data_IF_366368767718
#
_entry.id   IF_366368767718
#
_cell.length_a   1.000
_cell.length_b   1.000
_cell.length_c   1.000
_cell.angle_alpha   90.00
_cell.angle_beta   90.00
_cell.angle_gamma   90.00
#
_symmetry.space_group_name_H-M   'P 1'
#
loop_
_entity.id
_entity.type
_entity.pdbx_description
1 polymer ?
#
# COMPACT_ATOMS: atom_id res chain seq x y z
N UNK A 1 -10.71 -18.75 15.10
CA UNK A 1 -10.57 -18.89 13.47
C UNK A 1 -11.46 -18.07 13.03
N UNK A 2 -12.83 -18.48 13.70
CA UNK A 2 -14.17 -17.62 13.56
C UNK A 2 -13.52 -15.90 13.14
N UNK A 3 -12.65 -15.38 14.38
CA UNK A 3 -12.55 -13.93 14.59
C UNK A 3 -11.05 -13.41 13.66
N UNK A 4 -10.23 -13.98 12.95
CA UNK A 4 -9.55 -14.17 12.05
C UNK A 4 -9.85 -14.33 10.91
N UNK A 5 -11.06 -15.01 10.53
CA UNK A 5 -11.56 -15.12 8.83
C UNK A 5 -12.29 -13.93 8.89
N UNK A 6 -13.35 -13.00 9.71
CA UNK A 6 -13.92 -12.07 9.52
C UNK A 6 -13.11 -10.93 9.43
N UNK A 7 -12.15 -11.09 10.67
CA UNK A 7 -11.10 -9.58 10.44
C UNK A 7 -10.65 -9.77 9.00
N UNK A 8 -10.15 -10.74 7.89
CA UNK A 8 -9.27 -10.45 6.65
C UNK A 8 -10.35 -10.11 5.76
N UNK A 9 -11.77 -10.64 6.05
CA UNK A 9 -12.70 -10.48 5.25
C UNK A 9 -13.27 -9.14 5.50
N UNK A 10 -12.79 -8.21 6.26
CA UNK A 10 -13.39 -6.55 7.23
C UNK A 10 -12.12 -5.92 5.86
N UNK A 11 -11.22 -6.49 6.54
CA UNK A 11 -10.25 -5.67 5.47
C UNK A 11 -9.78 -5.60 4.02
N UNK A 12 -10.43 -6.72 3.40
CA UNK A 12 -11.01 -6.63 2.18
C UNK A 12 -11.30 -5.91 1.82
N UNK A 13 -12.81 -5.91 2.38
CA UNK A 13 -14.17 -5.10 2.08
C UNK A 13 -13.05 -3.80 1.97
N UNK A 14 -12.94 -3.10 3.48
CA UNK A 14 -12.68 -1.73 3.70
C UNK A 14 -11.61 -1.54 2.59
N UNK A 15 -10.87 -2.22 2.52
CA UNK A 15 -9.57 -1.75 1.05
C UNK A 15 -10.41 -1.41 -0.31
N UNK A 16 -11.35 -2.42 -0.41
CA UNK A 16 -12.10 -2.47 -2.04
C UNK A 16 -13.08 -0.96 -1.52
N UNK A 17 -13.35 -0.76 -0.83
CA UNK A 17 -14.02 0.61 -0.61
C UNK A 17 -13.94 1.57 -0.40
N UNK A 18 -12.65 1.72 -0.29
CA UNK A 18 -11.53 2.94 -0.29
C UNK A 18 -10.46 3.34 -2.06
N UNK A 19 -10.72 2.23 -2.95
CA UNK A 19 -10.99 1.94 -3.92
C UNK A 19 -11.14 3.44 -4.70
N UNK A 20 -10.80 4.53 -4.96
CA UNK A 20 -11.00 5.62 -5.34
C UNK A 20 -11.97 5.85 -6.25
N UNK A 21 -11.79 4.99 -7.81
CA UNK A 21 -12.40 5.16 -9.56
C UNK A 21 -13.46 4.22 -8.99
N UNK A 22 -13.72 2.69 -8.10
CA UNK A 22 -14.92 1.80 -8.78
C UNK A 22 -14.96 1.14 -7.33
N UNK A 23 -15.56 0.90 -6.34
CA UNK A 23 -15.73 0.16 -5.58
C UNK A 23 -15.63 -1.66 -6.40
N UNK A 24 -16.19 -1.95 -7.52
CA UNK A 24 -16.26 -3.57 -7.97
C UNK A 24 -15.11 -3.40 -8.60
N UNK A 25 -14.16 -2.19 -9.15
CA UNK A 25 -13.19 -2.86 -9.58
C UNK A 25 -11.80 -3.35 -8.47
N UNK A 26 -12.48 -2.55 -7.01
CA UNK A 26 -11.43 -2.72 -5.77
C UNK A 26 -11.49 -4.31 -5.54
N UNK A 27 -13.08 -4.57 -5.26
CA UNK A 27 -13.57 -6.27 -5.03
C UNK A 27 -12.90 -6.96 -6.16
N UNK A 28 -13.01 -7.08 -7.21
CA UNK A 28 -12.73 -7.94 -7.94
C UNK A 28 -10.96 -7.72 -8.41
N UNK A 29 -10.52 -6.70 -7.78
CA UNK A 29 -8.81 -6.92 -7.79
C UNK A 29 -8.33 -7.48 -6.30
N UNK A 30 -9.42 -7.43 -5.66
CA UNK A 30 -9.15 -8.20 -4.11
C UNK A 30 -9.28 -9.60 -4.21
N UNK A 31 -10.87 -10.16 -4.95
CA UNK A 31 -11.16 -11.55 -5.34
C UNK A 31 -10.24 -11.93 -6.19
N UNK A 32 -9.42 -11.61 -6.90
CA UNK A 32 -8.71 -12.08 -8.15
C UNK A 32 -7.55 -12.14 -7.17
N UNK A 33 -6.72 -11.71 -6.36
CA UNK A 33 -5.78 -11.67 -5.42
C UNK A 33 -5.89 -12.92 -4.92
N UNK A 34 -7.57 -13.14 -4.12
CA UNK A 34 -7.50 -14.72 -3.51
C UNK A 34 -7.64 -15.72 -4.18
N UNK A 35 -8.16 -15.65 -5.73
CA UNK A 35 -7.80 -17.26 -6.59
C UNK A 35 -6.43 -17.23 -6.87
N UNK A 36 -5.56 -15.90 -7.19
CA UNK A 36 -4.28 -16.61 -7.32
C UNK A 36 -3.82 -16.73 -6.00
N UNK A 37 -4.42 -17.28 -5.11
CA UNK A 37 -3.45 -18.04 -3.87
C UNK A 37 -3.86 -19.30 -3.80
N UNK A 38 -5.36 -19.76 -4.47
CA UNK A 38 -6.11 -21.12 -4.58
C UNK A 38 -4.87 -21.79 -5.72
N UNK A 39 -4.17 -21.07 -6.45
CA UNK A 39 -3.36 -21.84 -7.33
C UNK A 39 -1.88 -22.51 -6.54
N UNK A 40 -2.15 -23.86 -6.58
CA UNK A 40 -0.69 -24.32 -6.10
C UNK A 40 -1.12 -25.31 -4.65
N UNK A 41 -0.27 -25.52 -3.91
CA UNK A 41 -0.26 -26.40 -2.88
C UNK A 41 -1.41 -26.09 -1.77
N UNK A 42 -2.10 -26.83 -0.83
CA UNK A 42 -3.61 -26.65 -0.79
C UNK A 42 -2.20 -26.13 1.15
N UNK A 43 -2.79 -25.65 1.93
CA UNK A 43 -1.86 -24.79 2.88
C UNK A 43 -2.08 -25.96 4.32
N UNK A 44 -3.12 -26.47 4.14
CA UNK A 44 -3.59 -27.32 4.95
C UNK A 44 -2.95 -29.28 4.76
N UNK A 45 -3.28 -29.67 3.48
CA UNK A 45 -3.00 -30.82 3.13
C UNK A 45 -2.03 -31.02 2.40
N UNK A 46 -1.44 -29.72 1.95
CA UNK A 46 0.13 -29.92 0.66
C UNK A 46 -0.83 -30.92 -0.76
N UNK A 47 -1.90 -31.11 -0.99
CA UNK A 47 -2.77 -31.41 -2.21
C UNK A 47 -2.60 -30.40 -2.98
N UNK A 48 -1.97 -30.94 -4.50
CA UNK A 48 -1.72 -29.13 -5.70
C UNK A 48 -3.22 -29.18 -6.06
N UNK A 49 -3.54 -27.92 -5.87
CA UNK A 49 -4.70 -27.32 -6.75
C UNK A 49 -4.81 -26.72 -7.94
N UNK A 50 -5.34 -26.56 -8.48
CA UNK A 50 -5.31 -25.63 -9.99
C UNK A 50 -3.86 -25.48 -10.61
N UNK A 51 -3.34 -26.52 -10.60
CA UNK A 51 -2.15 -26.60 -11.61
C UNK A 51 -1.91 -27.07 -12.89
N UNK A 52 -2.82 -27.69 -13.12
CA UNK A 52 -3.25 -27.99 -14.89
C UNK A 52 -2.41 -28.88 -14.91
N UNK A 53 -1.12 -29.49 -14.52
CA UNK A 53 -0.57 -30.16 -14.91
C UNK A 53 1.25 -29.78 -15.15
N UNK A 54 1.08 -28.39 -14.60
CA UNK A 54 2.46 -27.41 -14.55
C UNK A 54 2.78 -27.53 -13.28
N UNK A 55 4.48 -28.20 -13.70
CA UNK A 55 4.75 -27.92 -12.02
C UNK A 55 5.54 -27.09 -11.87
N UNK A 56 5.41 -25.58 -12.50
CA UNK A 56 5.92 -24.85 -12.41
C UNK A 56 4.60 -24.12 -11.32
N UNK A 57 3.66 -25.15 -11.47
CA UNK A 57 2.11 -24.07 -10.49
C UNK A 57 2.21 -25.08 -9.09
N UNK A 58 2.93 -25.54 -9.17
CA UNK A 58 2.60 -26.78 -7.73
C UNK A 58 3.07 -26.24 -6.68
N UNK A 59 3.86 -25.80 -6.64
CA UNK A 59 4.03 -24.32 -4.84
C UNK A 59 3.51 -23.58 -5.33
N UNK A 60 2.52 -23.24 -6.03
CA UNK A 60 1.82 -21.63 -6.29
C UNK A 60 2.52 -20.97 -6.17
N UNK A 61 2.01 -19.52 -6.04
CA UNK A 61 2.90 -18.55 -6.82
C UNK A 61 3.93 -17.63 -5.70
N UNK A 62 4.90 -17.38 -5.70
CA UNK A 62 5.16 -16.69 -4.48
C UNK A 62 5.26 -15.38 -4.40
N UNK A 63 4.76 -15.10 -2.96
CA UNK A 63 4.01 -13.27 -2.50
C UNK A 63 5.14 -12.49 -2.88
N UNK A 64 6.46 -12.67 -2.58
CA UNK A 64 7.36 -11.46 -3.21
C UNK A 64 7.65 -11.43 -4.27
N UNK A 65 7.85 -12.29 -5.39
CA UNK A 65 7.91 -12.04 -6.67
C UNK A 65 6.40 -11.50 -7.07
N UNK A 66 5.21 -11.88 -6.86
CA UNK A 66 4.19 -11.29 -7.01
C UNK A 66 4.48 -9.31 -6.97
N UNK A 67 4.51 -9.35 -5.50
CA UNK A 67 4.69 -8.18 -5.50
C UNK A 67 5.72 -7.22 -5.93
N UNK A 68 6.86 -7.49 -6.21
CA UNK A 68 7.77 -6.81 -7.16
C UNK A 68 7.49 -6.91 -8.43
N UNK A 69 6.65 -7.98 -9.26
CA UNK A 69 6.13 -7.47 -10.36
C UNK A 69 5.22 -6.56 -10.47
N UNK A 70 3.94 -6.56 -9.52
CA UNK A 70 3.07 -5.72 -9.47
C UNK A 70 3.02 -4.02 -9.41
N UNK A 71 4.22 -4.38 -8.49
CA UNK A 71 4.68 -2.98 -7.72
C UNK A 71 5.79 -2.47 -8.66
N UNK A 72 6.63 -2.68 -8.97
CA UNK A 72 8.06 -2.21 -9.54
C UNK A 72 8.37 -2.42 -11.20
N UNK A 73 7.64 -3.77 -11.37
CA UNK A 73 7.33 -3.67 -13.39
C UNK A 73 6.28 -2.47 -13.54
N UNK A 74 4.88 -2.60 -12.75
CA UNK A 74 4.09 -2.15 -13.55
C UNK A 74 4.07 -0.95 -13.38
N UNK A 75 4.83 -0.05 -12.40
CA UNK A 75 5.40 1.61 -12.34
C UNK A 75 5.85 1.90 -13.63
N UNK A 76 7.21 1.15 -13.63
CA UNK A 76 8.39 0.95 -14.40
C UNK A 76 7.82 1.23 -16.04
N UNK A 77 6.76 0.38 -16.64
CA UNK A 77 5.96 0.20 -17.71
C UNK A 77 4.90 1.37 -17.82
N UNK A 78 4.31 1.96 -16.44
CA UNK A 78 3.10 3.26 -16.74
C UNK A 78 4.14 4.60 -16.79
N UNK A 79 5.70 4.61 -16.46
CA UNK A 79 6.59 5.27 -16.12
C UNK A 79 7.34 5.87 -17.52
N UNK A 80 6.94 4.49 -18.06
CA UNK A 80 8.20 4.57 -19.51
C UNK A 80 6.59 5.16 -20.97
N UNK A 81 5.00 4.42 -20.51
CA UNK A 81 4.43 5.16 -21.29
C UNK A 81 3.76 6.33 -20.91
N UNK A 82 3.83 7.35 -19.78
CA UNK A 82 3.54 8.89 -19.75
C UNK A 82 5.09 9.56 -20.00
N UNK A 83 6.35 8.90 -19.93
CA UNK A 83 7.63 10.07 -20.63
C UNK A 83 7.35 10.15 -22.18
N UNK A 84 6.85 8.90 -23.00
CA UNK A 84 6.74 8.36 -24.33
C UNK A 84 5.92 9.79 -24.92
N UNK A 85 4.97 10.16 -23.83
CA UNK A 85 3.97 11.42 -23.77
C UNK A 85 4.18 13.05 -24.10
N UNK A 86 5.57 12.98 -23.80
CA UNK A 86 6.80 14.29 -23.83
C UNK A 86 6.42 15.32 -23.27
N UNK A 87 6.34 15.23 -21.81
CA UNK A 87 5.96 16.07 -20.85
C UNK A 87 7.10 16.36 -19.53
N UNK A 88 8.61 15.10 -19.33
CA UNK A 88 9.28 15.13 -18.38
C UNK A 88 10.44 15.66 -18.69
N UNK A 89 11.21 16.36 -19.47
CA UNK A 89 12.39 16.48 -19.78
C UNK A 89 13.25 17.69 -19.52
N UNK A 90 12.36 19.17 -18.96
CA UNK A 90 12.30 20.25 -19.40
C UNK A 90 12.44 20.92 -17.68
N UNK A 91 13.67 20.51 -16.36
CA UNK A 91 13.50 21.61 -15.45
C UNK A 91 14.32 20.65 -14.53
N UNK A 92 15.57 20.22 -14.70
CA UNK A 92 16.26 19.79 -13.77
C UNK A 92 18.22 20.49 -14.15
N UNK A 93 18.07 21.30 -15.14
CA UNK A 93 19.18 21.42 -15.00
C UNK A 93 19.89 23.17 -14.36
N UNK A 94 19.21 23.53 -13.33
CA UNK A 94 19.75 24.41 -12.03
C UNK A 94 19.59 24.09 -10.62
N UNK A 95 19.85 23.00 -10.15
CA UNK A 95 19.76 22.60 -9.04
C UNK A 95 21.78 22.30 -8.37
N UNK A 96 22.54 23.12 -8.68
CA UNK A 96 23.84 22.32 -8.55
C UNK A 96 24.71 23.62 -7.69
N UNK A 97 23.30 24.98 -7.14
CA UNK A 97 23.88 25.95 -5.71
C UNK A 97 22.86 26.21 -4.61
N UNK A 98 22.30 24.91 -4.22
CA UNK A 98 21.53 24.91 -2.58
C UNK A 98 22.27 24.97 -2.06
N UNK A 99 22.87 26.09 -1.51
CA UNK A 99 22.94 26.50 0.46
C UNK A 99 21.89 26.44 1.07
N UNK A 100 21.36 25.23 1.83
CA UNK A 100 20.23 25.30 2.66
C UNK A 100 20.82 25.65 4.52
N UNK A 101 19.97 26.00 4.79
CA UNK A 101 20.63 26.19 6.30
C UNK A 101 19.35 25.63 7.30
N UNK A 102 20.23 24.88 7.72
CA UNK A 102 19.63 22.86 8.42
C UNK A 102 18.71 24.25 10.04
N UNK A 103 19.26 25.01 10.54
CA UNK A 103 18.24 25.63 11.58
C UNK A 103 17.50 26.62 10.87
N UNK A 104 17.48 27.50 10.08
CA UNK A 104 16.24 28.06 9.87
C UNK A 104 15.16 26.87 9.35
N UNK A 105 15.54 25.97 8.34
CA UNK A 105 14.34 24.75 8.39
C UNK A 105 14.07 24.33 9.52
N UNK A 106 14.73 23.73 10.71
CA UNK A 106 14.37 23.39 11.81
C UNK A 106 13.21 24.29 12.77
N UNK A 107 13.55 26.00 12.88
CA UNK A 107 12.72 26.79 13.50
C UNK A 107 11.46 26.75 12.79
N UNK A 108 11.47 27.07 11.29
CA UNK A 108 10.82 26.77 10.31
C UNK A 108 9.77 25.71 10.81
N UNK A 109 9.85 24.46 10.60
CA UNK A 109 9.06 23.61 11.40
C UNK A 109 8.51 23.90 12.74
N UNK A 110 9.20 24.11 13.39
CA UNK A 110 9.21 24.00 14.91
C UNK A 110 8.12 25.52 15.25
N UNK A 111 8.61 26.24 14.62
CA UNK A 111 7.21 27.52 14.08
C UNK A 111 6.09 27.21 13.95
N UNK A 112 5.75 26.27 13.47
CA UNK A 112 4.09 25.30 13.20
C UNK A 112 3.50 23.92 13.95
N UNK A 113 3.52 23.97 15.05
CA UNK A 113 3.34 23.07 15.96
C UNK A 113 2.02 22.32 15.57
N UNK A 114 0.67 22.96 15.45
CA UNK A 114 -0.75 22.99 15.39
C UNK A 114 -0.61 22.13 13.75
N UNK A 115 0.10 22.27 13.14
CA UNK A 115 0.13 21.68 11.45
C UNK A 115 0.75 20.53 11.53
N UNK A 116 1.71 20.62 12.10
CA UNK A 116 2.72 19.07 12.23
C UNK A 116 2.18 18.31 13.25
N UNK A 117 1.56 18.66 14.01
CA UNK A 117 0.92 17.26 15.33
C UNK A 117 -0.22 17.04 14.43
N UNK A 118 -0.95 17.99 13.42
CA UNK A 118 -2.19 17.42 13.43
C UNK A 118 -1.76 16.42 12.01
N UNK A 119 -0.80 16.54 11.28
CA UNK A 119 -0.32 16.45 9.95
C UNK A 119 0.19 14.82 10.67
N UNK A 120 0.99 14.62 11.39
CA UNK A 120 1.40 13.50 11.77
C UNK A 120 0.15 12.67 12.20
N UNK A 121 -0.40 13.17 13.11
CA UNK A 121 -1.81 12.27 13.62
C UNK A 121 -2.38 11.59 12.37
N UNK A 122 -2.82 12.83 11.35
CA UNK A 122 -3.70 11.98 10.32
C UNK A 122 -2.65 11.13 9.40
N UNK A 123 -1.44 11.53 9.12
CA UNK A 123 0.00 10.17 8.87
C UNK A 123 -0.65 9.10 9.37
N UNK A 124 -0.59 8.56 11.00
CA UNK A 124 -0.42 7.80 11.84
C UNK A 124 -1.89 7.10 11.91
N UNK A 125 -2.61 7.74 11.88
CA UNK A 125 -3.96 7.26 11.87
C UNK A 125 -4.54 6.79 10.18
N UNK A 126 -3.82 6.98 9.34
CA UNK A 126 -4.07 6.25 7.71
C UNK A 126 -3.17 5.15 7.81
N UNK A 127 -1.82 4.94 8.23
CA UNK A 127 -1.16 4.14 8.19
C UNK A 127 -1.63 3.03 9.02
N UNK A 128 -1.94 3.29 9.81
CA UNK A 128 -2.91 2.29 11.07
C UNK A 128 -4.15 1.14 9.75
N UNK A 129 -4.64 2.36 8.91
CA UNK A 129 -5.43 1.52 8.02
C UNK A 129 -4.82 0.49 7.16
N UNK A 130 -5.16 -0.28 6.35
CA UNK A 130 -4.67 -1.65 5.50
C UNK A 130 -4.74 -0.90 4.37
N UNK A 131 -3.48 -0.82 3.14
CA UNK A 131 -3.28 -0.88 1.99
C UNK A 131 -3.68 0.51 1.11
N UNK A 132 -4.31 1.34 2.21
CA UNK A 132 -4.47 2.98 1.90
C UNK A 132 -2.98 4.06 1.47
N UNK A 133 -1.74 3.21 2.47
CA UNK A 133 -0.26 3.67 2.21
C UNK A 133 -0.27 5.59 2.52
N UNK A 134 1.20 5.38 2.43
CA UNK A 134 1.68 7.10 2.50
C UNK A 134 1.70 8.06 1.74
N UNK A 135 0.62 7.99 0.59
CA UNK A 135 0.17 8.92 -0.75
C UNK A 135 -1.11 9.77 -0.21
N UNK A 136 -2.18 8.48 -0.12
CA UNK A 136 -3.56 8.79 0.35
C UNK A 136 -3.15 9.67 1.73
N UNK A 137 -2.26 9.41 2.61
CA UNK A 137 -2.19 10.05 3.73
C UNK A 137 -1.66 11.68 3.79
N UNK A 138 -0.88 11.63 2.73
CA UNK A 138 -0.17 12.77 2.09
C UNK A 138 -1.00 14.00 1.58
N UNK A 139 -1.97 13.06 0.71
CA UNK A 139 -2.86 14.45 0.13
C UNK A 139 -3.82 14.34 1.15
N UNK A 140 -4.14 13.39 2.06
CA UNK A 140 -5.40 14.39 3.04
C UNK A 140 -4.86 15.14 3.52
N UNK A 141 -3.67 15.26 4.59
CA UNK A 141 -2.80 16.08 5.28
C UNK A 141 -2.83 17.13 4.80
N UNK A 142 -2.05 17.13 3.72
CA UNK A 142 -2.22 18.70 2.73
C UNK A 142 -3.57 19.03 2.24
N UNK A 143 -4.77 18.47 2.26
CA UNK A 143 -5.95 18.92 2.10
C UNK A 143 -6.24 19.64 3.42
N UNK A 144 -6.44 19.01 4.55
CA UNK A 144 -6.57 19.68 5.74
C UNK A 144 -5.47 20.92 6.52
N UNK A 145 -4.29 20.53 5.63
CA UNK A 145 -3.35 22.04 5.91
C UNK A 145 -3.93 23.51 5.16
N UNK A 146 -3.91 22.61 3.46
CA UNK A 146 -4.47 23.96 3.06
C UNK A 146 -6.36 24.75 3.39
N UNK A 147 -6.70 23.72 4.02
CA UNK A 147 -8.08 23.92 4.84
C UNK A 147 -8.21 24.93 5.82
N UNK A 148 -6.77 24.62 6.78
CA UNK A 148 -7.23 25.56 8.04
C UNK A 148 -5.97 26.78 7.75
N UNK A 149 -5.69 26.61 6.61
CA UNK A 149 -4.38 27.72 6.32
C UNK A 149 -4.65 28.88 6.21
N UNK A 150 -4.40 29.92 6.76
CA UNK A 150 -5.24 31.29 6.32
C UNK A 150 -4.73 32.37 4.86
N UNK A 151 -3.81 31.27 4.00
CA UNK A 151 -3.31 31.73 2.82
C UNK A 151 -3.17 30.19 2.05
N UNK A 152 -4.72 29.54 1.85
CA UNK A 152 -4.77 28.65 0.96
C UNK A 152 -4.83 28.63 -0.57
N UNK A 153 -4.47 29.96 -1.31
CA UNK A 153 -3.76 30.33 -2.48
C UNK A 153 -2.76 29.93 -2.67
N UNK A 154 -1.75 29.67 -1.55
CA UNK A 154 -0.20 29.70 -2.17
C UNK A 154 0.20 28.10 -1.94
N UNK A 155 -0.79 27.50 -1.80
CA UNK A 155 -0.78 26.31 -1.77
C UNK A 155 -0.34 25.47 -2.78
N UNK A 156 0.61 24.77 -3.55
CA UNK A 156 1.33 24.25 -4.72
C UNK A 156 2.23 24.87 -5.40
N UNK A 157 2.66 26.43 -4.89
CA UNK A 157 3.38 27.00 -5.15
C UNK A 157 4.88 26.29 -4.03
N UNK A 158 4.51 25.47 -3.73
CA UNK A 158 5.92 25.18 -2.59
C UNK A 158 6.28 25.50 -1.31
N UNK A 159 4.86 26.34 -0.61
CA UNK A 159 4.95 27.36 0.18
C UNK A 159 5.28 25.64 1.75
N UNK A 160 5.78 26.10 2.88
CA UNK A 160 6.70 25.40 4.18
C UNK A 160 5.04 24.43 4.48
N UNK A 161 4.30 25.20 4.77
CA UNK A 161 2.84 24.57 5.60
C UNK A 161 2.75 23.35 4.51
N UNK A 162 2.78 23.42 2.95
CA UNK A 162 2.12 21.97 2.65
C UNK A 162 3.46 21.19 2.85
N UNK A 163 4.06 21.36 2.45
CA UNK A 163 5.47 20.39 2.45
C UNK A 163 5.69 19.85 3.78
N UNK A 164 5.89 20.73 5.47
CA UNK A 164 5.81 20.39 6.68
C UNK A 164 4.36 18.96 6.89
N UNK A 165 2.93 19.48 6.06
CA UNK A 165 2.06 18.82 6.19
C UNK A 165 2.02 17.33 5.68
N UNK A 166 3.02 17.76 4.54
CA UNK A 166 2.94 16.20 3.31
C UNK A 166 3.85 15.12 3.92
N UNK A 167 5.42 16.32 4.53
CA UNK A 167 6.67 14.89 4.99
C UNK A 167 6.05 14.38 6.51
N UNK A 168 5.45 15.81 7.35
CA UNK A 168 5.15 14.53 8.58
C UNK A 168 4.45 13.68 8.49
N UNK A 169 2.89 13.90 7.49
CA UNK A 169 2.52 12.55 7.20
C UNK A 169 2.95 11.67 6.70
N UNK A 170 3.52 11.74 5.84
CA UNK A 170 4.37 10.27 5.09
C UNK A 170 5.22 9.84 6.32
N UNK A 171 5.95 10.39 7.10
CA UNK A 171 6.94 9.66 8.11
C UNK A 171 6.03 9.08 8.78
N UNK A 172 4.95 9.78 9.48
CA UNK A 172 4.09 9.69 10.28
C UNK A 172 3.21 7.73 9.95
N UNK A 173 3.34 7.92 8.89
CA UNK A 173 2.27 6.72 8.27
C UNK A 173 2.99 5.65 8.54
N UNK A 174 4.22 5.48 8.01
CA UNK A 174 5.27 4.27 8.40
C UNK A 174 4.57 3.63 9.76
N UNK A 175 5.15 4.45 11.15
CA UNK A 175 4.87 4.02 12.05
C UNK A 175 3.74 3.10 12.72
N UNK A 176 2.47 3.71 11.52
CA UNK A 176 0.81 3.55 11.84
C UNK A 176 0.96 1.71 10.86
N UNK A 177 1.66 2.12 9.80
CA UNK A 177 1.45 0.60 8.73
C UNK A 177 2.41 -0.55 9.81
N UNK A 178 3.55 -0.36 10.90
CA UNK A 178 4.29 -1.33 10.91
C UNK A 178 3.16 -1.65 12.45
N UNK A 179 2.41 -0.81 12.78
CA UNK A 179 1.67 -1.40 14.22
C UNK A 179 0.90 -2.52 13.46
N UNK A 180 -0.12 -2.27 12.60
CA UNK A 180 -0.97 -2.64 12.05
C UNK A 180 0.09 -4.35 11.21
N UNK A 181 0.77 -4.25 10.43
CA UNK A 181 1.90 -5.35 9.66
C UNK A 181 1.56 -5.92 11.45
N UNK A 182 2.28 -5.80 12.53
CA UNK A 182 2.59 -6.49 13.38
C UNK A 182 1.65 -7.15 14.15
N UNK A 183 0.26 -6.11 14.48
CA UNK A 183 -0.42 -6.70 15.41
C UNK A 183 -1.56 -7.72 14.31
N UNK A 184 -1.91 -7.45 13.20
CA UNK A 184 -2.66 -8.14 12.32
C UNK A 184 -2.33 -9.14 11.04
N UNK A 185 -1.17 -8.71 10.69
CA UNK A 185 -0.26 -9.70 9.96
C UNK A 185 -0.57 -8.87 8.63
N UNK A 186 -1.39 -7.59 8.54
CA UNK A 186 -1.37 -6.80 7.51
C UNK A 186 -0.58 -5.82 7.13
N UNK A 187 -0.39 -5.55 5.78
CA UNK A 187 0.29 -4.31 5.11
C UNK A 187 -0.44 -3.25 5.51
N UNK A 188 0.15 -1.94 6.11
CA UNK A 188 -0.42 -0.60 5.80
C UNK A 188 -0.15 0.00 4.50
N UNK A 189 0.92 -0.51 3.76
CA UNK A 189 1.36 0.19 2.73
C UNK A 189 2.45 -0.75 2.21
N UNK A 190 3.00 -0.57 0.29
CA UNK A 190 3.99 -1.29 -0.33
C UNK A 190 5.28 -1.83 0.51
N UNK A 191 5.73 -1.14 1.36
CA UNK A 191 6.73 -0.80 1.87
C UNK A 191 6.78 -1.95 3.17
N UNK A 192 5.76 -1.90 4.02
CA UNK A 192 5.22 -3.19 4.89
C UNK A 192 5.16 -4.03 4.26
N UNK A 193 4.11 -4.38 3.20
CA UNK A 193 4.20 -5.33 2.27
C UNK A 193 5.24 -6.18 2.09
N UNK A 194 6.52 -5.47 1.88
CA UNK A 194 8.04 -6.04 1.60
C UNK A 194 8.37 -6.31 2.64
N UNK A 195 8.16 -5.84 3.87
CA UNK A 195 8.63 -6.27 5.34
C UNK A 195 8.13 -7.63 5.40
N UNK A 196 6.44 -7.59 5.20
CA UNK A 196 5.82 -8.70 5.86
C UNK A 196 6.37 -10.27 5.30
N UNK A 197 6.56 -9.39 4.19
CA UNK A 197 6.69 -11.13 2.96
C UNK A 197 8.62 -11.16 3.47
N UNK A 198 9.49 -10.36 3.98
CA UNK A 198 10.49 -10.71 4.33
C UNK A 198 10.50 -11.62 5.82
N UNK A 199 9.49 -11.21 6.55
CA UNK A 199 9.53 -11.80 8.08
C UNK A 199 8.65 -13.02 7.66
N UNK A 200 8.27 -13.42 6.81
CA UNK A 200 7.26 -15.34 6.11
C UNK A 200 8.41 -16.07 5.43
N UNK A 201 9.66 -14.86 4.64
CA UNK A 201 10.71 -15.96 4.61
C UNK A 201 11.81 -16.40 5.42
N UNK A 202 11.55 -15.65 6.47
CA UNK A 202 12.63 -15.93 7.90
C UNK A 202 11.37 -17.19 8.70
N UNK A 203 10.28 -17.52 8.34
CA UNK A 203 9.23 -18.19 8.89
C UNK A 203 8.76 -17.40 10.06
N UNK A 204 9.01 -16.02 10.43
CA UNK A 204 8.32 -15.35 11.20
C UNK A 204 7.24 -15.00 10.78
N UNK A 205 6.20 -15.63 11.34
CA UNK A 205 4.31 -14.99 10.95
C UNK A 205 3.84 -13.72 11.92
N UNK A 206 4.03 -12.53 11.08
CA UNK A 206 3.50 -11.52 11.88
C UNK A 206 1.93 -11.46 12.22
N UNK A 207 1.04 -10.67 13.42
CA UNK A 207 -0.20 -11.42 13.64
C UNK A 207 -0.47 -10.99 15.27
N UNK A 208 -1.55 -11.57 15.67
CA UNK A 208 -1.83 -11.13 17.39
C UNK A 208 -0.64 -11.46 18.53
N UNK A 209 0.07 -12.78 17.82
CA UNK A 209 0.48 -13.45 18.78
C UNK A 209 2.48 -12.84 18.21
N UNK A 210 2.41 -12.30 17.26
CA UNK A 210 3.83 -11.98 16.89
C UNK A 210 4.59 -10.95 18.09
N UNK A 211 4.20 -10.22 18.80
CA UNK A 211 4.83 -9.67 20.18
C UNK A 211 4.96 -10.43 21.09
N UNK A 212 4.32 -11.38 21.29
CA UNK A 212 4.62 -12.62 22.62
C UNK A 212 5.25 -13.81 22.28
N UNK A 213 5.08 -14.34 21.05
CA UNK A 213 6.10 -15.03 20.39
C UNK A 213 7.27 -14.79 20.00
N UNK A 214 7.43 -13.86 19.38
CA UNK A 214 8.46 -13.29 18.72
C UNK A 214 8.96 -12.21 19.33
N UNK A 215 9.25 -11.74 20.54
CA UNK A 215 8.85 -10.44 21.34
C UNK A 215 10.39 -9.75 20.92
N UNK A 216 11.52 -10.86 20.64
CA UNK A 216 12.81 -10.33 20.86
C UNK A 216 12.80 -9.56 19.38
N UNK A 217 12.22 -10.37 18.32
CA UNK A 217 12.15 -9.69 17.66
C UNK A 217 11.57 -8.18 16.87
N UNK A 218 10.12 -8.31 17.79
CA UNK A 218 9.18 -7.26 17.72
C UNK A 218 9.63 -5.85 18.27
N UNK A 219 10.28 -6.39 19.62
CA UNK A 219 11.09 -4.83 20.27
C UNK A 219 12.16 -4.51 19.20
N UNK A 220 12.76 -5.52 18.76
CA UNK A 220 14.15 -5.36 18.24
C UNK A 220 13.95 -4.49 17.04
N UNK A 221 12.72 -4.56 15.99
CA UNK A 221 12.03 -3.56 15.20
C UNK A 221 12.01 -2.21 15.49
N UNK A 222 11.10 -2.22 17.05
CA UNK A 222 10.95 -1.09 17.35
C UNK A 222 12.43 0.04 17.63
N UNK A 223 12.56 -0.83 18.37
CA UNK A 223 14.17 0.01 18.53
C UNK A 223 15.16 0.13 17.32
N UNK A 224 14.85 -0.45 16.41
CA UNK A 224 15.50 -0.35 14.83
C UNK A 224 14.85 0.56 14.41
N UNK A 225 13.69 0.49 14.13
CA UNK A 225 13.14 1.88 14.03
C UNK A 225 12.98 3.39 14.55
N UNK A 226 13.11 3.12 15.66
CA UNK A 226 13.41 4.36 16.42
C UNK A 226 14.79 5.03 16.07
N UNK A 227 15.61 3.76 15.91
CA UNK A 227 17.38 4.53 15.49
C UNK A 227 17.38 4.79 14.40
N UNK A 228 16.58 4.06 13.04
CA UNK A 228 16.59 4.29 11.56
C UNK A 228 15.91 5.78 11.77
N UNK A 229 15.42 6.18 12.31
CA UNK A 229 14.76 8.10 12.15
C UNK A 229 16.46 9.25 11.90
N UNK A 230 17.01 8.74 13.20
CA UNK A 230 18.56 9.12 13.27
C UNK A 230 19.46 9.03 11.92
N UNK A 231 19.58 7.67 11.51
CA UNK A 231 19.92 7.39 10.26
C UNK A 231 19.31 7.57 8.82
N UNK A 232 18.33 7.94 8.91
CA UNK A 232 17.73 8.45 7.68
C UNK A 232 17.92 9.92 7.70
N UNK A 233 18.09 10.81 8.92
CA UNK A 233 18.58 12.37 8.55
C UNK A 233 19.86 12.10 8.61
N UNK A 234 20.53 11.21 8.62
CA UNK A 234 22.37 11.74 8.53
C UNK A 234 22.21 11.08 6.99
N UNK A 235 21.76 10.38 6.40
CA UNK A 235 22.03 9.51 5.46
C UNK A 235 21.23 10.68 4.22
N UNK A 236 20.00 11.48 4.55
CA UNK A 236 19.54 12.21 3.58
C UNK A 236 20.29 13.78 3.80
N UNK A 237 20.85 13.83 5.11
CA UNK A 237 21.92 15.17 4.98
C UNK A 237 23.17 15.30 4.57
N UNK A 238 23.80 13.49 4.15
CA UNK A 238 24.75 13.10 3.59
C UNK A 238 24.53 13.23 2.21
N UNK A 239 23.79 12.44 1.74
CA UNK A 239 23.09 11.49 0.52
C UNK A 239 22.13 12.99 -0.62
N UNK A 240 21.98 14.00 0.32
CA UNK A 240 21.03 15.05 -0.65
C UNK A 240 21.45 15.48 -2.03
N UNK A 241 22.95 15.59 -1.81
CA UNK A 241 23.38 15.75 -3.43
C UNK A 241 23.72 14.57 -4.58
N UNK A 242 23.50 13.62 -3.88
CA UNK A 242 23.45 12.28 -4.28
C UNK A 242 22.03 12.29 -5.04
N UNK A 243 21.23 12.38 -3.94
CA UNK A 243 19.54 12.30 -4.47
C UNK A 243 18.78 13.24 -5.48
N UNK A 244 19.43 14.58 -5.72
CA UNK A 244 19.00 15.36 -6.20
C UNK A 244 19.84 14.95 -7.53
N UNK A 245 20.87 14.63 -8.01
CA UNK A 245 21.58 13.47 -9.06
C UNK A 245 20.49 12.62 -9.78
N UNK A 246 20.39 11.94 -8.66
CA UNK A 246 19.63 10.86 -8.75
C UNK A 246 18.17 10.98 -9.79
N UNK A 247 16.93 12.15 -9.00
CA UNK A 247 16.12 12.44 -9.76
C UNK A 247 16.14 12.92 -10.64
N UNK A 248 17.75 13.23 -11.09
CA UNK A 248 18.06 14.42 -12.72
C UNK A 248 18.34 12.78 -13.74
N UNK A 249 18.48 11.49 -12.99
CA UNK A 249 18.66 10.44 -13.97
C UNK A 249 17.58 10.69 -14.88
N UNK A 250 17.26 10.36 -16.35
CA UNK A 250 16.34 9.55 -17.23
C UNK A 250 16.08 8.87 -17.18
N UNK A 251 14.74 8.95 -17.06
CA UNK A 251 14.02 7.31 -17.12
C UNK A 251 14.60 6.02 -17.78
N UNK A 252 15.30 6.30 -19.03
CA UNK A 252 15.53 5.17 -19.55
C UNK A 252 16.90 4.52 -19.01
N UNK A 253 17.44 5.27 -18.16
CA UNK A 253 18.70 4.66 -17.71
C UNK A 253 18.01 4.28 -16.38
N UNK A 254 17.04 4.67 -15.66
CA UNK A 254 16.58 3.85 -14.23
C UNK A 254 15.70 2.71 -14.78
N UNK A 255 15.09 2.78 -15.52
CA UNK A 255 14.08 1.61 -15.98
C UNK A 255 14.83 0.15 -15.86
N UNK A 256 15.85 -0.09 -16.61
CA UNK A 256 16.72 -0.97 -16.49
C UNK A 256 17.60 -1.29 -15.62
N UNK A 257 18.23 -0.57 -14.83
CA UNK A 257 18.45 -0.83 -13.83
C UNK A 257 17.97 -1.52 -12.95
N UNK A 258 16.74 -1.11 -12.57
CA UNK A 258 15.50 -0.96 -11.66
C UNK A 258 14.92 -2.60 -11.86
N UNK A 259 14.70 -2.90 -13.23
CA UNK A 259 14.49 -3.84 -13.50
C UNK A 259 15.67 -5.28 -13.84
N UNK A 260 16.89 -5.12 -13.92
CA UNK A 260 17.73 -5.92 -13.41
C UNK A 260 17.97 -6.49 -12.03
N UNK A 261 17.56 -5.17 -10.91
CA UNK A 261 17.52 -5.64 -9.50
C UNK A 261 16.30 -6.42 -9.13
N UNK A 262 14.91 -5.93 -10.19
CA UNK A 262 14.07 -6.37 -9.51
C UNK A 262 14.09 -8.13 -9.68
N UNK A 263 14.66 -8.46 -11.39
CA UNK A 263 15.30 -10.08 -11.51
C UNK A 263 15.82 -10.53 -10.74
N UNK A 264 17.16 -10.05 -10.23
CA UNK A 264 17.85 -10.18 -9.16
C UNK A 264 16.92 -10.63 -7.83
N UNK A 265 16.51 -9.63 -7.12
CA UNK A 265 15.65 -9.72 -6.19
C UNK A 265 14.39 -11.02 -6.13
N UNK A 266 13.76 -11.05 -7.78
CA UNK A 266 13.01 -12.46 -7.37
C UNK A 266 13.74 -13.85 -7.67
N UNK A 267 14.78 -14.05 -8.17
CA UNK A 267 15.80 -15.17 -8.19
C UNK A 267 16.22 -15.47 -6.93
N UNK A 268 17.18 -14.38 -6.25
CA UNK A 268 17.86 -14.70 -5.15
C UNK A 268 16.99 -15.39 -3.70
N UNK A 269 15.58 -15.27 -4.17
CA UNK A 269 14.82 -15.30 -2.81
C UNK A 269 15.12 -17.49 -2.76
N UNK A 270 14.83 -18.02 -3.51
CA UNK A 270 14.74 -19.70 -3.78
C UNK A 270 15.92 -19.95 -4.41
N UNK A 271 16.64 -19.18 -5.30
CA UNK A 271 17.77 -19.63 -6.83
C UNK A 271 16.65 -20.28 -7.83
N UNK A 272 15.48 -19.98 -7.71
CA UNK A 272 14.44 -20.71 -8.99
C UNK A 272 13.68 -19.43 -10.09
N UNK A 273 14.27 -20.14 -11.10
CA UNK A 273 13.51 -19.44 -12.18
C UNK A 273 12.66 -19.58 -12.73
N UNK A 274 11.55 -19.64 -12.08
CA UNK A 274 10.29 -19.72 -11.38
C UNK A 274 9.74 -18.60 -11.15
N UNK A 275 10.32 -18.17 -9.96
CA UNK A 275 10.17 -16.95 -9.49
C UNK A 275 10.19 -15.63 -10.36
N UNK A 276 11.07 -15.61 -11.17
CA UNK A 276 11.44 -14.25 -12.42
C UNK A 276 10.38 -15.01 -13.75
N UNK A 277 9.59 -15.76 -13.70
CA UNK A 277 8.50 -15.80 -14.81
C UNK A 277 7.05 -15.30 -13.58
N UNK A 278 7.06 -15.59 -12.47
CA UNK A 278 6.25 -14.93 -11.83
C UNK A 278 6.53 -13.40 -11.98
N UNK A 279 7.33 -12.71 -11.46
CA UNK A 279 7.42 -11.52 -11.58
C UNK A 279 6.95 -10.77 -12.77
N UNK A 280 7.72 -11.53 -13.92
CA UNK A 280 7.53 -10.53 -15.40
C UNK A 280 5.72 -11.17 -15.95
N UNK A 281 5.15 -12.30 -15.13
CA UNK A 281 3.29 -12.28 -15.62
C UNK A 281 2.75 -11.11 -14.64
N UNK A 282 3.16 -11.40 -13.45
CA UNK A 282 2.26 -10.13 -12.22
C UNK A 282 2.80 -8.89 -12.42
N UNK A 283 3.85 -8.63 -13.09
CA UNK A 283 4.17 -7.35 -13.60
C UNK A 283 3.31 -6.84 -14.65
N UNK A 284 3.76 -7.35 -16.08
CA UNK A 284 2.57 -7.45 -17.14
C UNK A 284 1.07 -7.37 -16.54
N UNK A 285 0.64 -8.07 -15.56
CA UNK A 285 -0.92 -8.65 -14.94
C UNK A 285 -0.74 -6.99 -14.32
N UNK A 286 0.04 -6.50 -13.76
CA UNK A 286 -0.57 -5.24 -12.89
C UNK A 286 -0.26 -3.66 -13.77
N UNK A 287 0.29 -4.15 -14.30
CA UNK A 287 0.51 -2.78 -15.76
C UNK A 287 -0.84 -2.66 -16.34
N UNK A 288 -1.38 -3.65 -16.61
CA UNK A 288 -2.52 -3.91 -17.58
C UNK A 288 -3.96 -3.66 -16.66
N UNK A 289 -3.69 -3.90 -15.36
CA UNK A 289 -4.64 -3.57 -14.05
C UNK A 289 -4.43 -1.95 -13.82
N UNK A 290 -3.11 -1.42 -13.99
CA UNK A 290 -3.31 0.38 -13.79
C UNK A 290 -3.48 0.89 -14.92
N UNK A 291 -3.73 0.22 -16.54
CA UNK A 291 -4.13 0.57 -17.51
C UNK A 291 -5.90 0.91 -17.54
N UNK A 292 -6.55 -0.41 -17.24
CA UNK A 292 -8.03 -0.18 -16.68
C UNK A 292 -8.58 0.27 -15.73
N UNK A 293 -7.89 0.81 -14.68
CA UNK A 293 -8.25 1.85 -13.59
C UNK A 293 -8.41 0.61 -12.66
N UNK A 294 -7.83 -0.78 -12.53
CA UNK A 294 -8.21 -1.44 -11.35
C UNK A 294 -7.00 -1.45 -10.32
N UNK A 295 -7.36 -1.51 -9.16
CA UNK A 295 -6.28 -1.02 -8.13
C UNK A 295 -5.64 -2.25 -7.83
N UNK A 296 -3.85 -1.46 -7.57
CA UNK A 296 -3.44 -2.35 -7.02
C UNK A 296 -2.97 -3.28 -5.84
N UNK A 297 -3.57 -2.21 -4.83
CA UNK A 297 -3.58 -2.48 -3.29
C UNK A 297 -4.84 -3.58 -2.75
N UNK A 298 -5.60 -3.71 -3.24
CA UNK A 298 -6.59 -4.80 -3.48
C UNK A 298 -5.82 -6.62 -3.57
N UNK A 299 -5.08 -6.44 -4.56
CA UNK A 299 -4.70 -7.56 -5.43
C UNK A 299 -3.67 -7.75 -4.45
N UNK A 300 -2.90 -7.12 -3.61
CA UNK A 300 -1.20 -7.66 -3.06
C UNK A 300 -1.75 -8.20 -1.40
N UNK A 301 -3.36 -7.56 -1.57
CA UNK A 301 -4.01 -8.05 0.22
C UNK A 301 -4.73 -9.10 -0.42
N UNK A 302 -5.16 -9.27 -1.35
CA UNK A 302 -5.62 -10.53 -1.63
C UNK A 302 -5.32 -11.95 -1.82
N UNK A 303 -3.52 -11.71 -2.37
CA UNK A 303 -2.57 -12.65 -2.36
C UNK A 303 -2.24 -12.91 -1.13
N UNK A 304 -1.91 -11.72 -0.24
CA UNK A 304 -1.65 -12.47 1.39
C UNK A 304 -2.44 -12.79 2.27
N UNK A 305 -3.76 -12.26 2.12
CA UNK A 305 -4.83 -12.91 3.06
C UNK A 305 -5.18 -13.97 2.77
N UNK A 306 -5.28 -14.18 0.94
CA UNK A 306 -5.90 -15.60 0.43
C UNK A 306 -5.80 -17.16 1.18
N UNK A 307 -4.32 -16.90 1.71
CA UNK A 307 -4.09 -18.45 2.68
C UNK A 307 -4.11 -18.12 3.78
N UNK A 308 -4.26 -17.30 4.43
CA UNK A 308 -5.25 -16.90 6.04
C UNK A 308 -6.46 -16.78 5.95
N UNK A 309 -7.00 -16.88 5.32
CA UNK A 309 -8.54 -16.52 4.93
C UNK A 309 -8.91 -18.11 4.85
N UNK A 310 -8.38 -19.12 3.99
CA UNK A 310 -8.35 -19.93 4.12
C UNK A 310 -8.29 -21.04 4.58
N UNK A 311 -7.27 -21.05 5.41
CA UNK A 311 -6.86 -21.68 6.83
C UNK A 311 -7.71 -21.27 7.94
N UNK A 312 -7.86 -20.31 8.10
CA UNK A 312 -9.11 -19.84 9.59
C UNK A 312 -10.52 -20.72 9.19
N UNK A 313 -10.99 -20.32 7.63
CA UNK A 313 -12.49 -21.05 7.28
C UNK A 313 -12.41 -22.21 7.71
N UNK A 314 -10.85 -22.78 6.81
CA UNK A 314 -11.58 -24.30 7.44
C UNK A 314 -11.19 -25.09 8.57
N UNK A 315 -10.44 -24.02 9.43
CA UNK A 315 -10.09 -24.42 10.59
C UNK A 315 -11.32 -24.36 11.47
N UNK A 316 -11.97 -22.99 10.73
CA UNK A 316 -13.38 -22.82 11.89
C UNK A 316 -14.35 -24.07 11.50
N UNK A 317 -14.50 -24.08 10.45
CA UNK A 317 -15.61 -25.56 9.76
C UNK A 317 -14.94 -26.86 10.95
N UNK A 318 -13.93 -27.03 10.41
CA UNK A 318 -13.28 -28.29 11.48
C UNK A 318 -13.43 -28.25 12.62
N UNK A 319 -13.41 -27.27 13.75
CA UNK A 319 -13.55 -27.16 14.89
C UNK A 319 -15.23 -27.45 15.45
N UNK A 320 -16.27 -26.57 14.39
CA UNK A 320 -17.69 -27.17 14.49
C UNK A 320 -18.27 -27.01 13.50
N UNK A 321 -19.07 -27.89 13.43
CA UNK A 321 -20.17 -28.29 12.02
C UNK A 321 -20.84 -27.14 12.01
N UNK A 322 -21.08 -25.83 13.17
CA UNK A 322 -22.36 -25.16 12.85
C UNK A 322 -21.69 -23.61 12.82
N UNK A 323 -21.90 -23.37 11.25
CA UNK A 323 -21.96 -22.30 10.30
C UNK A 323 -22.44 -21.19 11.20
N UNK A 324 -23.25 -21.27 12.19
CA UNK A 324 -23.83 -19.82 12.65
C UNK A 324 -23.01 -19.12 13.41
N UNK A 325 -21.74 -19.72 13.73
CA UNK A 325 -20.76 -19.50 14.91
C UNK A 325 -20.17 -18.38 14.09
N UNK A 326 -20.23 -18.02 13.24
CA UNK A 326 -19.58 -16.70 12.12
C UNK A 326 -20.03 -15.17 12.65
N UNK A 327 -21.51 -15.99 12.86
CA UNK A 327 -22.50 -14.60 13.25
C UNK A 327 -22.91 -14.05 14.70
N UNK A 328 -22.94 -15.79 15.40
CA UNK A 328 -22.95 -15.41 16.81
C UNK A 328 -22.32 -15.14 17.67
N UNK A 329 -20.70 -15.31 17.19
CA UNK A 329 -19.50 -14.63 17.93
C UNK A 329 -19.54 -13.36 18.10
N UNK A 330 -19.12 -12.10 18.76
CA UNK A 330 -19.51 -10.77 19.57
C UNK A 330 -18.61 -10.45 18.42
N UNK A 331 -17.41 -10.52 18.41
CA UNK A 331 -16.50 -10.20 17.21
C UNK A 331 -16.45 -10.52 15.61
N UNK A 332 -16.27 -11.90 15.91
CA UNK A 332 -16.68 -12.53 14.50
C UNK A 332 -17.96 -11.76 13.51
N UNK A 333 -18.98 -11.33 14.37
CA UNK A 333 -20.58 -11.28 13.46
C UNK A 333 -20.06 -10.12 13.44
N UNK A 334 -19.74 -8.89 14.44
CA UNK A 334 -19.61 -7.34 14.57
C UNK A 334 -18.53 -6.93 13.36
N UNK A 335 -17.96 -7.92 12.99
CA UNK A 335 -16.26 -7.41 11.59
C UNK A 335 -17.39 -7.94 10.30
N UNK A 336 -17.96 -9.16 10.20
CA UNK A 336 -18.95 -9.03 9.21
C UNK A 336 -19.94 -8.73 9.11
N UNK A 337 -20.30 -7.77 10.05
CA UNK A 337 -21.61 -6.65 10.06
C UNK A 337 -20.91 -5.49 9.49
N UNK A 338 -19.44 -5.14 10.36
CA UNK A 338 -19.14 -4.07 9.85
C UNK A 338 -18.32 -3.90 8.21
N UNK A 339 -17.94 -5.61 7.60
CA UNK A 339 -17.76 -5.47 6.53
C UNK A 339 -19.22 -5.12 5.66
N UNK A 340 -20.19 -5.71 5.49
CA UNK A 340 -21.50 -5.36 5.02
C UNK A 340 -21.57 -3.95 5.14
N UNK A 341 -21.57 -3.40 6.44
CA UNK A 341 -22.02 -2.05 6.65
C UNK A 341 -20.92 -1.19 5.15
N UNK A 342 -19.63 -1.48 5.73
CA UNK A 342 -18.72 -0.78 5.16
C UNK A 342 -19.05 -0.65 3.01
N UNK A 343 -19.15 -1.76 2.89
CA UNK A 343 -19.96 -2.34 1.56
C UNK A 343 -21.21 -1.30 1.02
N UNK A 344 -21.98 -2.14 1.62
CA UNK A 344 -23.30 -1.09 2.04
C UNK A 344 -23.22 0.54 2.02
N UNK A 345 -22.30 1.32 2.61
CA UNK A 345 -22.61 2.85 3.10
C UNK A 345 -21.50 3.50 2.03
N UNK A 346 -20.37 2.73 1.46
CA UNK A 346 -19.71 3.08 -0.09
C UNK A 346 -20.96 3.43 -1.32
N UNK A 347 -21.45 2.04 -1.19
CA UNK A 347 -22.34 2.00 -2.22
C UNK A 347 -23.69 2.74 -2.52
N UNK A 348 -24.00 2.74 -1.40
CA UNK A 348 -24.69 4.23 -1.08
C UNK A 348 -24.34 5.26 -1.12
N UNK A 349 -22.97 5.73 -0.72
CA UNK A 349 -22.52 7.20 -0.74
C UNK A 349 -22.17 7.64 -2.70
N UNK A 350 -21.90 6.20 -3.14
CA UNK A 350 -21.38 6.38 -4.28
C UNK A 350 -22.71 6.74 -5.35
N UNK A 351 -24.31 6.28 -4.79
CA UNK A 351 -25.12 6.57 -5.78
C UNK A 351 -25.47 7.63 -5.06
N UNK A 352 -25.83 8.48 -4.29
CA UNK A 352 -26.06 9.38 -4.00
C UNK A 352 -25.31 10.28 -4.32
N UNK A 353 -23.63 10.43 -4.65
CA UNK A 353 -22.89 11.45 -5.57
C UNK A 353 -23.43 11.20 -6.56
N UNK A 354 -23.57 9.94 -7.36
CA UNK A 354 -24.18 10.05 -8.84
C UNK A 354 -25.14 10.52 -9.39
N UNK A 355 -26.66 10.65 -8.44
CA UNK A 355 -27.80 11.28 -8.17
C UNK A 355 -27.69 12.49 -8.37
N UNK A 356 -26.64 13.00 -7.50
CA UNK A 356 -26.83 14.73 -7.42
C UNK A 356 -25.58 15.20 -8.39
N UNK A 357 -25.06 14.50 -9.23
CA UNK A 357 -24.19 15.28 -10.07
C UNK A 357 -24.98 14.85 -11.39
N UNK A 358 -26.52 13.71 -11.54
CA UNK A 358 -27.59 13.84 -12.33
C UNK A 358 -28.48 14.69 -12.12
N UNK A 359 -28.46 15.24 -10.76
CA UNK A 359 -29.41 16.10 -10.84
C UNK A 359 -28.58 17.77 -10.74
N UNK A 360 -27.65 17.99 -10.88
CA UNK A 360 -26.87 19.19 -11.04
C UNK A 360 -27.58 19.96 -12.85
N UNK A 361 -28.12 21.41 -12.58
CA UNK A 361 -28.18 21.39 -14.06
C UNK A 361 -27.53 21.53 -14.81
N UNK A 362 -27.99 21.07 -15.67
CA UNK A 362 -26.87 21.11 -17.02
C UNK A 362 -26.89 22.92 -17.11
N UNK A 363 -26.05 24.18 -16.69
CA UNK A 363 -25.70 25.26 -17.29
C UNK A 363 -25.05 25.87 -16.78
N UNK A 364 -24.15 26.01 -17.22
CA UNK A 364 -22.90 26.97 -16.55
C UNK A 364 -21.42 26.48 -17.44
N UNK A 365 -21.07 26.42 -18.22
CA UNK A 365 -19.81 26.78 -19.15
C UNK A 365 -18.89 27.94 -18.55
N UNK A 366 -18.01 27.21 -17.72
CA UNK A 366 -17.22 28.65 -17.82
C UNK A 366 -15.86 27.59 -17.03
N UNK A 367 -14.50 27.05 -17.58
CA UNK A 367 -13.26 26.68 -17.68
C UNK A 367 -12.56 26.63 -16.21
N UNK A 368 -12.45 25.08 -16.21
CA UNK A 368 -11.56 24.91 -14.95
C UNK A 368 -11.62 22.93 -15.06
N UNK A 369 -11.12 23.04 -16.06
CA UNK A 369 -10.53 20.95 -16.09
C UNK A 369 -9.19 21.20 -14.86
N UNK A 370 -9.92 20.67 -13.59
CA UNK A 370 -9.28 20.20 -12.81
C UNK A 370 -8.81 18.40 -12.82
N UNK A 371 -7.72 18.18 -13.77
CA UNK A 371 -7.07 17.21 -13.33
C UNK A 371 -7.06 16.76 -12.03
N UNK A 372 -7.37 16.03 -12.00
CA UNK A 372 -6.80 15.12 -10.22
C UNK A 372 -6.15 13.69 -10.42
#
# INVERSE_FOLDING_TARGET
PWEYFSLFILTLSVVASLSEHSLVKGLISGTFGLLVTTIGADPLMAVPRLTFGWEFLRSGFPFLPILIGVFGLSQIMSDVEKAGTGHAQERLTRLTSLRVSHLAVIREILAQPVNLIRSTLIGLWIGILPAVGGSAANILAYDQAKKASRHPERFGTGIPDGIIASESSNNANIGGSLITMMAFGIPGDAVTAVMLGALIIHGIQPGPYFVTINAKVAYGMFAAYFLAHFLTVLYEWAGLRFALRVVGLPLHILSPIILVLCVIGSYALNNIIENVWTFFLFGILGYLMVKTGFPLAPLILGVILGDQIEVNFIRAIMTSADWTLFVTRPWSGAMLGLSVLSFGYSLWQRRRAAARAAAAPAGGGAGGELDF
#
